data_IF_870079393038
#
_entry.id   IF_870079393038
#
_cell.length_a   1.000
_cell.length_b   1.000
_cell.length_c   1.000
_cell.angle_alpha   90.00
_cell.angle_beta   90.00
_cell.angle_gamma   90.00
#
_symmetry.space_group_name_H-M   'P 1'
#
loop_
_entity.id
_entity.type
_entity.pdbx_description
1 polymer ?
#
# COMPACT_ATOMS: atom_id res chain seq x y z
N UNK A 1 -21.65 -63.44 5.79
CA UNK A 1 -20.69 -63.10 4.13
C UNK A 1 -20.36 -61.83 4.27
N UNK A 2 -19.09 -61.48 4.35
CA UNK A 2 -18.76 -59.85 4.26
C UNK A 2 -19.05 -58.91 3.09
N UNK A 3 -18.70 -57.78 3.62
CA UNK A 3 -18.40 -56.36 3.33
C UNK A 3 -19.19 -56.04 2.28
N UNK A 4 -19.72 -53.96 2.13
CA UNK A 4 -18.72 -53.39 2.31
C UNK A 4 -19.14 -52.33 2.58
N UNK A 5 -19.26 -51.15 3.43
CA UNK A 5 -19.04 -50.19 3.71
C UNK A 5 -18.07 -49.22 3.10
N UNK A 6 -18.89 -48.42 2.07
CA UNK A 6 -18.14 -47.10 1.13
C UNK A 6 -18.65 -46.24 1.99
N UNK A 7 -17.44 -46.70 2.34
CA UNK A 7 -16.55 -44.67 3.03
C UNK A 7 -15.64 -44.40 1.86
N UNK A 8 -15.95 -43.90 1.21
CA UNK A 8 -14.66 -42.96 -0.08
C UNK A 8 -13.69 -42.81 1.13
N UNK A 9 -12.39 -43.27 0.36
CA UNK A 9 -11.71 -43.48 1.73
C UNK A 9 -10.59 -42.15 1.18
N UNK A 10 -10.36 -41.28 2.75
CA UNK A 10 -9.45 -40.24 1.97
C UNK A 10 -9.29 -38.95 1.79
N UNK A 11 -10.48 -38.15 1.10
CA UNK A 11 -9.58 -36.73 0.95
C UNK A 11 -8.39 -36.47 1.31
N UNK A 12 -7.35 -37.04 1.15
CA UNK A 12 -6.53 -36.61 1.53
C UNK A 12 -5.39 -35.53 1.85
N UNK A 13 -4.54 -35.30 2.56
CA UNK A 13 -4.46 -34.15 2.78
C UNK A 13 -3.06 -33.26 1.65
N UNK A 14 -3.18 -34.41 0.74
CA UNK A 14 -2.16 -34.58 -0.14
C UNK A 14 -3.29 -33.16 -1.64
N UNK A 15 -4.30 -33.79 -1.36
CA UNK A 15 -5.80 -32.75 -1.94
C UNK A 15 -5.71 -31.34 -1.78
N UNK A 16 -6.04 -31.46 -0.03
CA UNK A 16 -6.06 -30.10 0.42
C UNK A 16 -4.88 -29.48 0.38
N UNK A 17 -3.14 -29.94 -0.18
CA UNK A 17 -2.21 -29.10 -0.04
C UNK A 17 -2.67 -28.93 -1.50
N UNK A 18 -2.89 -29.62 -2.83
CA UNK A 18 -2.92 -28.49 -4.04
C UNK A 18 -4.26 -27.86 -4.17
N UNK A 19 -5.30 -28.21 -3.40
CA UNK A 19 -6.34 -27.04 -3.57
C UNK A 19 -5.89 -25.83 -2.73
N UNK A 20 -5.09 -25.87 -1.87
CA UNK A 20 -3.96 -24.42 -1.03
C UNK A 20 -3.04 -24.01 -2.11
N UNK A 21 -2.58 -24.66 -2.96
CA UNK A 21 -1.37 -24.21 -3.70
C UNK A 21 -2.39 -23.07 -5.08
N UNK A 22 -3.39 -24.05 -5.22
CA UNK A 22 -3.60 -23.47 -6.42
C UNK A 22 -4.95 -22.00 -6.13
N UNK A 23 -4.67 -21.44 -5.03
CA UNK A 23 -5.12 -20.71 -4.19
C UNK A 23 -4.67 -19.10 -3.65
N UNK A 24 -3.14 -19.69 -4.13
CA UNK A 24 -2.11 -18.48 -3.87
C UNK A 24 -1.62 -17.98 -5.32
N UNK A 25 -2.64 -17.86 -6.23
CA UNK A 25 -2.13 -16.70 -7.26
C UNK A 25 -3.39 -16.17 -7.79
N UNK A 26 -3.53 -14.63 -6.61
CA UNK A 26 -4.43 -13.57 -6.95
C UNK A 26 -3.62 -12.74 -7.87
N UNK A 27 -4.02 -13.04 -9.29
CA UNK A 27 -3.39 -11.96 -10.40
C UNK A 27 -4.51 -10.79 -10.09
N UNK A 28 -4.11 -9.93 -10.11
CA UNK A 28 -5.01 -8.83 -9.94
C UNK A 28 -5.36 -8.31 -11.14
N UNK A 29 -6.18 -8.37 -11.77
CA UNK A 29 -6.29 -7.44 -13.20
C UNK A 29 -5.88 -5.76 -13.43
N UNK A 30 -4.67 -5.69 -13.69
CA UNK A 30 -4.46 -4.31 -13.69
C UNK A 30 -5.54 -3.25 -14.29
N UNK A 31 -6.26 -2.67 -14.12
CA UNK A 31 -7.67 -2.05 -14.55
C UNK A 31 -8.53 -1.51 -13.41
N UNK A 32 -8.43 -0.16 -13.16
CA UNK A 32 -9.34 0.05 -12.47
C UNK A 32 -10.33 -0.07 -11.39
N UNK A 33 -9.68 -0.01 -10.17
CA UNK A 33 -9.85 0.52 -8.83
C UNK A 33 -9.05 1.22 -8.25
N UNK A 34 -7.69 1.34 -8.34
CA UNK A 34 -6.90 1.64 -7.00
C UNK A 34 -6.30 2.64 -6.80
N UNK A 35 -7.40 3.44 -6.68
CA UNK A 35 -7.16 5.07 -6.20
C UNK A 35 -8.22 5.02 -4.78
N UNK A 36 -9.07 4.20 -3.87
CA UNK A 36 -9.51 4.41 -2.77
C UNK A 36 -9.75 2.76 -1.87
N UNK A 37 -9.05 1.97 -2.68
CA UNK A 37 -8.86 0.47 -1.90
C UNK A 37 -7.76 0.39 -1.16
N UNK A 38 -8.38 0.01 -0.05
CA UNK A 38 -7.53 -0.27 1.69
C UNK A 38 -6.23 -0.83 1.16
N UNK A 39 -6.23 -2.33 0.83
CA UNK A 39 -5.64 -3.25 -0.12
C UNK A 39 -4.33 -2.54 -0.77
N UNK A 40 -4.95 -1.10 -1.44
CA UNK A 40 -3.91 -0.19 -2.07
C UNK A 40 -2.84 0.75 -1.63
N UNK A 41 -3.15 0.87 -0.12
CA UNK A 41 -2.65 2.10 0.70
C UNK A 41 -1.36 1.24 0.65
N UNK A 42 -0.47 0.10 0.97
CA UNK A 42 1.21 0.18 0.76
C UNK A 42 1.33 0.36 -0.21
N UNK A 43 1.33 -0.26 -1.60
CA UNK A 43 1.64 -0.03 -2.29
C UNK A 43 1.56 1.13 -3.26
N UNK A 44 0.77 1.99 -2.72
CA UNK A 44 0.58 3.74 -2.94
C UNK A 44 1.93 4.66 -2.15
N UNK A 45 1.95 3.79 -0.88
CA UNK A 45 3.17 4.67 0.11
C UNK A 45 4.23 4.20 -0.83
N UNK A 46 4.74 2.79 -1.04
CA UNK A 46 5.91 2.49 -1.46
C UNK A 46 5.90 3.03 -3.09
N UNK A 47 5.11 3.21 -3.93
CA UNK A 47 4.94 4.21 -5.19
C UNK A 47 5.74 5.70 -4.76
N UNK A 48 5.19 6.74 -3.98
CA UNK A 48 4.93 8.03 -3.16
C UNK A 48 6.42 7.75 -2.94
N UNK A 49 7.03 6.89 -1.81
CA UNK A 49 8.73 6.51 -1.59
C UNK A 49 9.23 6.63 -2.63
N UNK A 50 9.01 5.55 -3.52
CA UNK A 50 10.25 5.52 -4.83
C UNK A 50 10.41 7.05 -5.35
N UNK A 51 8.88 7.56 -5.86
CA UNK A 51 9.32 8.91 -6.15
C UNK A 51 9.80 10.02 -5.40
N UNK A 52 10.55 10.03 -4.48
CA UNK A 52 10.69 10.97 -3.60
C UNK A 52 9.38 12.14 -3.24
N UNK A 53 8.09 11.72 -3.47
CA UNK A 53 7.19 12.35 -3.06
C UNK A 53 6.92 12.17 -1.20
N UNK A 54 7.34 12.75 -1.00
CA UNK A 54 7.32 12.91 0.98
C UNK A 54 5.81 13.39 1.30
N UNK A 55 5.40 14.61 0.59
CA UNK A 55 4.19 15.00 0.70
C UNK A 55 3.04 13.44 0.23
N UNK A 56 2.97 13.09 -0.38
CA UNK A 56 1.91 11.91 -0.86
C UNK A 56 2.47 10.46 0.04
N UNK A 57 3.57 10.65 0.24
CA UNK A 57 4.25 9.34 1.44
C UNK A 57 3.33 9.50 2.73
N UNK A 58 3.52 10.89 3.12
CA UNK A 58 2.99 11.28 4.70
C UNK A 58 1.32 10.96 4.58
N UNK A 59 0.62 11.32 3.56
CA UNK A 59 -0.72 11.71 3.44
C UNK A 59 -1.16 9.48 3.23
N UNK A 60 -0.19 9.06 2.27
CA UNK A 60 -0.74 7.60 2.51
C UNK A 60 -0.31 6.70 3.98
N UNK A 61 0.54 7.17 4.52
CA UNK A 61 1.04 6.85 6.07
C UNK A 61 0.35 6.66 7.21
N UNK A 62 -0.62 8.22 7.39
CA UNK A 62 -1.88 8.31 7.93
C UNK A 62 -3.21 7.73 7.90
N UNK A 63 -2.86 6.94 6.72
CA UNK A 63 -4.09 5.91 6.15
C UNK A 63 -4.24 4.59 6.44
N UNK A 64 -2.72 3.82 6.55
CA UNK A 64 -2.53 2.83 7.35
C UNK A 64 -3.30 2.76 8.56
N UNK A 65 -3.69 1.12 8.28
CA UNK A 65 -4.35 0.77 9.83
C UNK A 65 -3.33 0.77 11.03
N UNK A 66 -3.85 1.29 12.65
CA UNK A 66 -3.43 1.25 13.81
C UNK A 66 -1.79 0.01 14.20
N UNK A 67 -1.90 -1.49 13.85
CA UNK A 67 -0.99 -2.22 13.52
C UNK A 67 0.42 -1.78 12.67
N UNK A 68 0.10 -1.60 11.69
CA UNK A 68 1.33 -0.96 11.00
C UNK A 68 1.43 0.83 11.05
N UNK A 69 0.84 1.73 11.46
CA UNK A 69 1.10 3.11 12.05
C UNK A 69 1.75 2.60 13.06
N UNK A 70 1.58 1.96 14.59
CA UNK A 70 2.78 2.14 15.40
C UNK A 70 3.85 1.12 15.17
N UNK A 71 3.81 0.34 14.51
CA UNK A 71 5.11 -0.21 13.87
C UNK A 71 5.97 0.66 13.14
N UNK A 72 5.40 1.54 12.55
CA UNK A 72 6.12 2.72 12.00
C UNK A 72 6.02 4.08 11.91
N UNK A 73 6.17 4.46 13.23
CA UNK A 73 5.31 5.89 14.30
C UNK A 73 6.75 6.53 13.74
N UNK A 74 7.82 5.89 14.02
CA UNK A 74 8.97 6.68 13.93
C UNK A 74 9.06 7.71 12.16
N UNK A 75 9.09 6.32 11.67
CA UNK A 75 8.97 6.63 10.06
C UNK A 75 8.00 7.32 9.46
N UNK A 76 6.56 7.73 10.43
CA UNK A 76 5.82 8.23 9.98
C UNK A 76 6.31 9.97 10.28
N UNK A 77 6.53 10.10 11.98
CA UNK A 77 7.47 11.40 11.89
C UNK A 77 8.42 11.73 10.70
N UNK A 78 9.26 11.40 10.40
CA UNK A 78 10.43 11.43 9.69
C UNK A 78 10.04 12.39 8.57
N UNK A 79 8.75 10.91 8.13
CA UNK A 79 8.48 11.58 6.21
C UNK A 79 7.20 12.75 6.36
N UNK A 80 6.53 13.40 7.85
CA UNK A 80 5.99 14.56 7.94
C UNK A 80 7.33 15.38 8.03
N UNK A 81 8.49 15.69 8.39
CA UNK A 81 9.50 16.19 8.69
C UNK A 81 9.84 17.02 7.19
N UNK A 82 10.14 16.10 6.22
CA UNK A 82 10.14 16.03 4.96
C UNK A 82 9.26 16.48 3.79
N UNK A 83 8.18 16.15 4.42
CA UNK A 83 7.01 16.87 3.65
C UNK A 83 6.72 18.17 4.16
N UNK A 84 6.60 18.54 5.53
CA UNK A 84 6.93 20.11 5.78
C UNK A 84 8.00 21.06 5.45
N UNK A 85 9.39 20.28 5.37
CA UNK A 85 10.25 20.77 4.69
C UNK A 85 10.30 21.08 2.99
N UNK A 86 9.54 19.84 2.10
CA UNK A 86 9.31 20.35 0.66
C UNK A 86 7.97 21.41 1.08
N UNK A 87 6.77 21.58 1.32
CA UNK A 87 6.03 22.52 1.20
C UNK A 87 6.77 23.46 1.69
N UNK A 88 7.36 24.02 2.51
CA UNK A 88 8.44 25.11 2.97
C UNK A 88 9.25 26.15 1.58
N UNK A 89 9.65 24.48 0.92
CA UNK A 89 10.77 24.93 -0.73
C UNK A 89 10.02 25.48 -1.16
N UNK A 90 8.42 24.79 -1.74
CA UNK A 90 7.53 25.51 -2.60
C UNK A 90 6.94 26.74 -2.07
N UNK A 91 6.58 26.98 -1.55
CA UNK A 91 6.00 28.10 -0.95
C UNK A 91 6.82 29.38 -1.31
N UNK A 92 8.46 28.85 -1.12
CA UNK A 92 9.33 30.34 -1.33
C UNK A 92 9.54 30.28 -2.69
N UNK A 93 9.76 29.20 -3.43
CA UNK A 93 9.47 29.07 -4.86
C UNK A 93 8.21 29.67 -5.77
N UNK A 94 7.17 29.53 -4.76
CA UNK A 94 6.12 30.50 -5.19
C UNK A 94 5.77 31.84 -5.01
N UNK A 95 6.48 32.19 -4.27
CA UNK A 95 6.06 33.23 -3.75
C UNK A 95 7.55 34.34 -4.67
N UNK A 96 8.44 33.77 -5.07
CA UNK A 96 9.28 34.16 -5.74
C UNK A 96 8.99 34.32 -7.22
N UNK A 97 8.28 33.55 -7.35
CA UNK A 97 8.04 33.29 -9.43
C UNK A 97 6.63 34.88 -8.98
N UNK A 98 5.28 34.32 -8.01
CA UNK A 98 4.78 35.36 -7.59
C UNK A 98 5.25 37.40 -7.79
N UNK A 99 6.62 37.22 -6.67
CA UNK A 99 7.31 38.54 -7.17
C UNK A 99 7.73 39.08 -8.63
N UNK A 100 8.15 37.80 -9.10
CA UNK A 100 9.07 38.54 -10.75
C UNK A 100 7.38 38.56 -11.63
N UNK A 101 6.29 38.29 -11.33
CA UNK A 101 5.40 38.43 -12.12
C UNK A 101 4.74 39.59 -12.25
N UNK A 102 4.98 40.17 -10.59
CA UNK A 102 4.22 41.92 -10.25
C UNK A 102 5.47 42.64 -10.81
N UNK A 103 6.55 42.30 -10.98
CA UNK A 103 7.47 43.26 -11.61
C UNK A 103 7.49 43.36 -12.99
N UNK A 104 6.85 42.53 -13.90
CA UNK A 104 7.08 42.83 -15.09
C UNK A 104 5.63 43.10 -15.54
#
# INVERSE_FOLDING_TARGET
MYARELTPASAGWQDRLVALASRVISIRPVGDTGANDPATLPARLENAIARGDNGTAAAAWAQLPEPARRASADFGEALRKRAAADAAIATIAQDAVAALGVAG
#
